data_IF_618105269098
#
_entry.id   IF_618105269098
#
_cell.length_a   1.000
_cell.length_b   1.000
_cell.length_c   1.000
_cell.angle_alpha   90.00
_cell.angle_beta   90.00
_cell.angle_gamma   90.00
#
_symmetry.space_group_name_H-M   'P 1'
#
loop_
_entity.id
_entity.type
_entity.pdbx_description
1 polymer ?
#
# COMPACT_ATOMS: atom_id res chain seq x y z
N UNK A 1 21.41 11.28 3.00
CA UNK A 1 20.04 11.89 3.35
C UNK A 1 19.02 12.42 2.87
N UNK A 2 18.15 11.41 2.33
CA UNK A 2 17.21 11.28 1.18
C UNK A 2 16.33 12.27 1.26
N UNK A 3 16.90 13.77 1.15
CA UNK A 3 15.47 15.03 1.58
C UNK A 3 14.30 14.78 1.11
N UNK A 4 13.92 13.72 -0.15
CA UNK A 4 12.83 13.66 -0.60
C UNK A 4 11.44 12.96 0.00
N UNK A 5 12.38 11.95 0.80
CA UNK A 5 11.26 11.24 1.94
C UNK A 5 11.10 11.95 2.66
N UNK A 6 11.65 13.02 3.71
CA UNK A 6 10.77 13.76 4.24
C UNK A 6 9.76 14.53 3.99
N UNK A 7 9.33 14.88 2.68
CA UNK A 7 7.75 15.59 2.34
C UNK A 7 6.58 14.66 2.51
N UNK A 8 7.06 13.46 2.89
CA UNK A 8 6.00 12.41 3.07
C UNK A 8 5.88 11.89 4.61
N UNK A 9 6.79 12.76 6.05
CA UNK A 9 6.55 12.54 6.96
C UNK A 9 5.19 13.10 7.46
N UNK A 10 4.38 13.14 7.84
CA UNK A 10 3.11 13.40 8.86
C UNK A 10 1.60 13.08 7.75
N UNK A 11 2.24 12.71 6.57
CA UNK A 11 1.24 12.60 5.09
C UNK A 11 -0.05 11.25 5.88
N UNK A 12 -1.26 11.46 5.82
CA UNK A 12 -2.36 10.85 6.30
C UNK A 12 -2.70 10.33 4.86
N UNK A 13 -2.10 10.42 3.64
CA UNK A 13 -3.08 10.07 2.40
C UNK A 13 -1.65 9.49 1.57
N UNK A 14 -1.89 8.75 0.66
CA UNK A 14 -0.90 8.06 -0.50
C UNK A 14 -1.44 9.28 -1.60
N UNK A 15 0.26 9.80 -1.91
CA UNK A 15 -0.16 11.17 -2.82
C UNK A 15 -0.13 10.28 -4.32
N UNK A 16 -1.04 10.88 -4.76
CA UNK A 16 -1.94 10.56 -6.10
C UNK A 16 -1.08 10.41 -7.25
N UNK A 17 0.44 10.53 -7.64
CA UNK A 17 1.03 10.65 -8.16
C UNK A 17 2.38 9.96 -7.68
N UNK A 18 2.94 8.66 -7.63
CA UNK A 18 4.07 8.39 -7.31
C UNK A 18 4.83 7.66 -8.19
N UNK A 19 6.26 8.39 -8.23
CA UNK A 19 7.44 7.95 -9.28
C UNK A 19 7.24 6.44 -9.08
N UNK A 20 8.18 5.59 -9.89
CA UNK A 20 8.85 4.15 -9.96
C UNK A 20 9.57 3.86 -8.96
N UNK A 21 10.47 5.23 -9.20
CA UNK A 21 11.46 5.40 -8.00
C UNK A 21 10.92 5.27 -6.86
N UNK A 22 9.88 6.31 -6.29
CA UNK A 22 9.19 5.96 -5.02
C UNK A 22 8.59 4.64 -4.78
N UNK A 23 7.95 3.90 -5.75
CA UNK A 23 7.38 2.89 -5.56
C UNK A 23 8.41 1.67 -5.25
N UNK A 24 9.26 1.82 -5.78
CA UNK A 24 10.66 0.81 -6.16
C UNK A 24 11.74 0.73 -4.51
N UNK A 25 11.37 2.13 -3.97
CA UNK A 25 12.37 2.67 -2.33
C UNK A 25 11.08 2.32 -1.54
N UNK A 26 9.89 2.25 -1.34
CA UNK A 26 8.82 2.04 -0.31
C UNK A 26 8.16 1.09 -0.32
N UNK A 27 7.71 0.25 -1.49
CA UNK A 27 6.88 -0.57 -1.48
C UNK A 27 7.64 -1.89 -2.17
N UNK A 28 8.98 -2.02 -2.27
CA UNK A 28 10.02 -3.41 -1.86
C UNK A 28 10.12 -3.36 -0.55
N UNK A 29 9.82 -4.97 -0.87
CA UNK A 29 9.72 -5.94 0.43
C UNK A 29 10.73 -7.28 0.48
N UNK A 30 11.58 -7.05 1.42
CA UNK A 30 12.22 -8.06 1.95
C UNK A 30 11.63 -9.26 2.06
N UNK A 31 12.22 -9.94 2.01
CA UNK A 31 11.62 -11.55 2.12
C UNK A 31 11.02 -12.07 3.38
N UNK A 32 11.73 -11.68 4.58
CA UNK A 32 10.71 -11.50 5.54
C UNK A 32 9.58 -11.02 5.70
N UNK A 33 9.60 -9.82 5.29
CA UNK A 33 8.28 -8.90 4.70
C UNK A 33 7.11 -9.83 4.06
N UNK A 34 7.80 -10.44 2.76
CA UNK A 34 7.18 -10.68 1.61
C UNK A 34 6.54 -12.23 2.26
N UNK A 35 7.33 -12.64 3.36
CA UNK A 35 6.67 -14.37 4.31
C UNK A 35 5.32 -14.03 4.87
N UNK A 36 5.56 -12.64 5.79
CA UNK A 36 4.50 -12.14 6.36
C UNK A 36 3.68 -11.61 5.72
N UNK A 37 3.35 -11.09 4.27
CA UNK A 37 2.53 -10.71 3.44
C UNK A 37 1.92 -12.09 3.13
N UNK A 38 2.84 -12.79 2.53
CA UNK A 38 1.89 -14.33 1.54
C UNK A 38 1.34 -15.13 3.13
N UNK A 39 1.85 -15.18 4.35
CA UNK A 39 0.97 -15.94 5.61
C UNK A 39 -0.61 -15.41 5.75
N UNK A 40 -1.04 -14.03 4.91
CA UNK A 40 -2.43 -13.81 5.17
C UNK A 40 -2.95 -14.92 3.97
N UNK A 41 -4.49 -15.22 4.70
CA UNK A 41 -5.32 -16.10 3.29
C UNK A 41 -6.10 -14.70 2.39
N UNK A 42 -6.29 -14.84 1.23
CA UNK A 42 -6.65 -13.49 0.36
C UNK A 42 -5.80 -12.68 -0.47
N UNK A 43 -6.10 -12.62 -1.65
CA UNK A 43 -4.76 -11.76 -2.25
C UNK A 43 -5.43 -10.64 -2.04
N UNK A 44 -6.26 -9.84 -1.50
CA UNK A 44 -6.78 -8.93 -1.26
C UNK A 44 -6.20 -8.25 0.21
N UNK A 45 -6.10 -9.09 1.05
CA UNK A 45 -4.99 -8.92 2.26
C UNK A 45 -4.14 -9.18 2.36
N UNK A 46 -3.57 -9.59 1.37
CA UNK A 46 -1.87 -9.76 1.05
C UNK A 46 -1.58 -8.53 0.38
N UNK A 47 -2.17 -7.68 -0.55
CA UNK A 47 -2.39 -6.35 -1.18
C UNK A 47 -2.40 -5.55 -0.05
N UNK A 48 -3.71 -5.29 0.71
CA UNK A 48 -3.91 -4.65 1.66
C UNK A 48 -2.67 -4.61 2.46
N UNK A 49 -1.96 -5.56 3.27
CA UNK A 49 -0.62 -5.60 4.22
C UNK A 49 0.64 -5.72 3.32
N UNK A 50 0.56 -5.47 2.02
CA UNK A 50 1.99 -4.89 1.60
C UNK A 50 1.68 -3.10 1.47
N UNK A 51 0.66 -2.90 0.94
CA UNK A 51 0.55 -1.49 0.96
C UNK A 51 0.67 -0.57 2.49
N UNK A 52 0.10 -1.28 3.58
CA UNK A 52 0.04 -0.75 4.79
C UNK A 52 1.92 -0.53 5.27
N UNK A 53 2.69 -1.44 5.01
CA UNK A 53 4.11 -1.75 5.36
C UNK A 53 4.71 -0.86 4.42
N UNK A 54 4.33 -0.84 3.11
CA UNK A 54 5.16 0.13 2.19
C UNK A 54 4.49 1.89 2.91
N UNK A 55 3.09 2.32 2.89
CA UNK A 55 3.05 3.34 3.84
C UNK A 55 3.68 3.64 5.20
N UNK A 56 3.73 2.83 5.84
CA UNK A 56 4.62 3.14 7.04
C UNK A 56 5.73 3.48 6.77
N UNK A 57 6.58 2.70 6.08
CA UNK A 57 7.82 2.92 5.56
C UNK A 57 7.90 4.50 4.81
N UNK A 58 6.99 4.67 3.88
CA UNK A 58 6.68 6.16 3.67
C UNK A 58 6.77 7.28 4.53
N UNK A 59 5.61 7.27 4.96
CA UNK A 59 5.40 8.26 6.19
C UNK A 59 5.14 8.37 7.67
N UNK A 60 5.68 7.40 7.80
CA UNK A 60 6.05 6.67 9.79
C UNK A 60 4.58 7.03 10.39
N UNK A 61 3.58 6.38 9.80
CA UNK A 61 1.96 6.61 10.42
C UNK A 61 1.32 5.72 9.61
N UNK A 62 0.64 4.89 10.24
CA UNK A 62 -0.41 4.24 9.81
C UNK A 62 -1.13 4.67 8.96
N UNK A 63 -1.74 4.40 8.09
CA UNK A 63 -2.76 4.66 7.06
C UNK A 63 -4.21 5.18 7.49
N UNK A 64 -4.53 6.06 7.47
CA UNK A 64 -5.48 6.94 8.15
C UNK A 64 -7.18 6.63 7.24
N UNK A 65 -6.94 6.75 5.88
CA UNK A 65 -7.64 6.75 4.80
C UNK A 65 -7.12 6.22 3.27
N UNK A 66 -7.75 4.71 3.29
CA UNK A 66 -7.81 4.08 1.97
C UNK A 66 -8.30 4.75 1.20
N UNK A 67 -9.16 5.99 1.08
CA UNK A 67 -9.87 6.03 -0.13
C UNK A 67 -9.73 6.72 -1.39
N UNK A 68 -8.14 6.94 -1.71
CA UNK A 68 -7.28 7.48 -2.99
C UNK A 68 -6.43 6.69 -3.06
N UNK A 69 -6.41 4.87 -3.42
CA UNK A 69 -4.53 4.79 -3.47
C UNK A 69 -5.02 4.73 -5.10
N UNK A 70 -3.26 5.36 -6.11
CA UNK A 70 -3.64 5.79 -7.26
C UNK A 70 -3.38 3.74 -7.72
N UNK A 71 -4.02 3.38 -9.11
CA UNK A 71 -3.83 2.29 -9.93
C UNK A 71 -2.53 1.87 -10.23
N UNK A 72 -1.58 3.13 -10.53
CA UNK A 72 -0.23 2.54 -10.03
C UNK A 72 0.58 1.84 -9.38
N UNK A 73 -0.21 1.84 -8.11
CA UNK A 73 0.36 1.23 -6.34
C UNK A 73 -0.22 0.02 -6.64
N UNK A 74 -1.60 -0.36 -7.02
CA UNK A 74 -2.04 -1.65 -7.00
C UNK A 74 -1.38 -2.04 -8.12
N UNK A 75 -0.96 -1.98 -9.34
CA UNK A 75 -0.39 -2.25 -10.28
C UNK A 75 1.34 -2.94 -9.81
N UNK A 76 1.64 -2.30 -9.22
CA UNK A 76 3.17 -2.28 -8.96
C UNK A 76 3.15 -3.42 -7.84
N UNK A 77 2.00 -3.23 -6.41
CA UNK A 77 1.78 -4.29 -5.81
C UNK A 77 1.65 -5.56 -6.38
N UNK A 78 0.74 -5.77 -7.01
CA UNK A 78 0.15 -6.73 -8.07
C UNK A 78 1.36 -7.80 -8.62
N UNK A 79 1.84 -6.97 -9.22
CA UNK A 79 3.02 -7.47 -9.51
C UNK A 79 4.03 -7.60 -9.19
N UNK A 80 4.53 -7.28 -8.24
CA UNK A 80 5.53 -7.69 -6.68
C UNK A 80 5.24 -9.09 -6.39
N UNK A 81 3.69 -9.22 -5.89
CA UNK A 81 2.98 -10.17 -5.22
C UNK A 81 2.57 -11.37 -5.92
N UNK A 82 2.62 -11.17 -7.26
CA UNK A 82 2.07 -11.85 -8.25
C UNK A 82 0.73 -12.42 -8.07
N UNK A 83 -0.61 -11.13 -7.69
CA UNK A 83 -1.47 -11.26 -7.71
C UNK A 83 -2.19 -10.07 -8.54
N UNK A 84 -3.25 -10.93 -8.75
CA UNK A 84 -4.13 -9.89 -9.94
C UNK A 84 -4.62 -8.45 -9.00
N UNK A 85 -4.30 -7.52 -9.63
CA UNK A 85 -4.58 -5.86 -8.91
C UNK A 85 -6.08 -6.16 -8.85
N UNK A 86 -6.77 -5.88 -7.71
CA UNK A 86 -8.05 -5.87 -7.65
C UNK A 86 -8.71 -4.96 -8.18
N UNK A 87 -10.30 -5.01 -8.65
CA UNK A 87 -10.54 -4.28 -9.32
C UNK A 87 -10.86 -2.95 -8.71
N UNK A 88 -10.92 -1.18 -8.93
CA UNK A 88 -11.10 -0.29 -7.83
C UNK A 88 -12.42 -0.69 -7.09
N UNK A 89 -13.59 -1.00 -7.82
CA UNK A 89 -14.72 -1.35 -7.33
C UNK A 89 -14.64 -2.01 -5.86
N UNK A 90 -13.61 -3.46 -5.96
CA UNK A 90 -14.14 -3.89 -5.33
C UNK A 90 -13.07 -3.54 -4.06
N UNK A 91 -12.24 -3.10 -3.97
CA UNK A 91 -11.66 -2.15 -3.23
C UNK A 91 -12.47 -1.11 -1.82
N UNK A 92 -12.93 -0.15 -3.24
CA UNK A 92 -13.58 0.58 -2.30
C UNK A 92 -14.82 -0.19 -1.36
N UNK A 93 -15.01 -1.65 -2.00
CA UNK A 93 -16.59 -1.95 -1.26
C UNK A 93 -15.89 -2.81 0.42
N UNK A 94 -14.74 -3.00 0.13
CA UNK A 94 -13.81 -3.29 1.07
C UNK A 94 -13.76 -2.27 2.41
N UNK A 95 -13.16 -1.52 1.77
CA UNK A 95 -12.58 -0.32 2.79
C UNK A 95 -13.61 0.44 3.51
N UNK A 96 -14.97 0.60 2.46
CA UNK A 96 -15.97 1.03 3.16
C UNK A 96 -16.67 0.33 4.51
N UNK A 97 -16.36 -1.02 4.15
CA UNK A 97 -16.73 -2.26 5.36
C UNK A 97 -15.83 -1.87 6.33
N UNK A 98 -14.43 -1.71 6.38
CA UNK A 98 -13.79 -1.06 7.72
C UNK A 98 -13.71 -0.26 8.20
N UNK A 99 -14.01 1.31 7.11
CA UNK A 99 -14.35 2.59 7.72
C UNK A 99 -15.76 2.81 8.82
N UNK A 100 -16.73 1.52 8.54
CA UNK A 100 -18.03 1.26 9.53
C UNK A 100 -17.57 0.82 10.57
N UNK A 101 -16.36 0.19 11.13
CA UNK A 101 -15.95 -0.58 12.52
C UNK A 101 -15.04 1.41 13.52
N UNK A 102 -16.07 1.86 13.43
CA UNK A 102 -15.90 2.70 14.42
C UNK A 102 -16.77 2.75 15.84
#
# INVERSE_FOLDING_TARGET
MEHWQVTYLGNRQIPRELTEFELATFFTFSAKERALIDARRGDLYRLAVALHIGFIRMSGRTLDAYRQIPKVLWNYLGAQLAVDPPDLGTLRTLYETCSHAH
#
